data_IF_633168941967
#
_entry.id   IF_633168941967
#
_cell.length_a   1.000
_cell.length_b   1.000
_cell.length_c   1.000
_cell.angle_alpha   90.00
_cell.angle_beta   90.00
_cell.angle_gamma   90.00
#
_symmetry.space_group_name_H-M   'P 1'
#
loop_
_entity.id
_entity.type
_entity.pdbx_description
1 polymer ?
#
# COMPACT_ATOMS: atom_id res chain seq x y z
N UNK A 1 15.68 44.31 -50.07
CA UNK A 1 15.40 43.09 -50.24
C UNK A 1 14.34 42.78 -49.01
N UNK A 2 13.26 43.03 -48.89
CA UNK A 2 12.11 43.51 -49.49
C UNK A 2 10.92 42.16 -49.39
N UNK A 3 9.70 43.19 -49.04
CA UNK A 3 8.24 43.00 -48.46
C UNK A 3 7.69 41.14 -48.01
N UNK A 4 7.06 41.45 -46.50
CA UNK A 4 5.46 41.20 -46.71
C UNK A 4 5.19 40.14 -47.03
N UNK A 5 4.21 39.04 -46.46
CA UNK A 5 2.67 38.76 -46.43
C UNK A 5 1.86 38.78 -48.07
N UNK A 6 1.23 37.50 -48.44
CA UNK A 6 -0.38 37.48 -47.43
C UNK A 6 -1.12 36.78 -47.37
N UNK A 7 -2.19 37.23 -46.78
CA UNK A 7 -3.83 36.72 -46.87
C UNK A 7 -4.53 35.36 -46.89
N UNK A 8 -5.38 34.98 -46.07
CA UNK A 8 -6.56 35.06 -45.58
C UNK A 8 -7.39 34.46 -47.16
N UNK A 9 -8.04 33.51 -46.47
CA UNK A 9 -9.46 33.25 -46.92
C UNK A 9 -10.72 32.66 -46.31
N UNK A 10 -11.99 33.58 -46.17
CA UNK A 10 -13.09 33.36 -45.27
C UNK A 10 -14.30 32.14 -45.70
N UNK A 11 -14.82 31.36 -44.65
CA UNK A 11 -16.31 31.00 -44.69
C UNK A 11 -16.24 29.79 -45.77
N UNK A 12 -18.03 28.78 -45.32
CA UNK A 12 -18.73 29.87 -44.58
C UNK A 12 -19.37 28.59 -43.59
N UNK A 13 -19.88 29.19 -42.63
CA UNK A 13 -21.02 28.47 -41.75
C UNK A 13 -22.41 29.17 -42.75
N UNK A 14 -24.06 28.04 -42.50
CA UNK A 14 -24.19 27.33 -41.04
C UNK A 14 -25.53 26.36 -41.29
N UNK A 15 -25.81 26.39 -39.76
CA UNK A 15 -27.47 25.59 -39.79
C UNK A 15 -27.25 24.47 -39.21
N UNK A 16 -27.73 23.88 -37.76
CA UNK A 16 -28.54 24.73 -36.76
C UNK A 16 -29.42 23.71 -36.15
N UNK A 17 -29.91 24.53 -34.81
CA UNK A 17 -31.06 23.62 -34.32
C UNK A 17 -30.48 22.86 -33.29
N UNK A 18 -30.70 22.22 -32.05
CA UNK A 18 -31.76 22.46 -31.13
C UNK A 18 -31.35 22.82 -29.71
N UNK A 19 -32.01 23.55 -28.97
CA UNK A 19 -31.80 24.29 -27.55
C UNK A 19 -33.38 23.32 -26.66
N UNK A 20 -32.65 23.63 -24.98
CA UNK A 20 -33.65 23.44 -23.98
C UNK A 20 -33.70 22.41 -23.29
N UNK A 21 -34.29 22.13 -22.15
CA UNK A 21 -34.00 23.20 -21.42
C UNK A 21 -33.47 23.20 -19.77
N UNK A 22 -32.65 24.13 -19.21
CA UNK A 22 -32.38 24.18 -17.66
C UNK A 22 -33.92 24.94 -17.24
N UNK A 23 -33.80 24.01 -15.86
CA UNK A 23 -34.94 24.27 -14.46
C UNK A 23 -34.04 25.19 -13.69
N UNK A 24 -34.23 26.30 -13.48
CA UNK A 24 -34.31 26.90 -11.84
C UNK A 24 -35.71 26.37 -10.97
N UNK A 25 -35.56 26.41 -10.00
CA UNK A 25 -36.87 26.21 -8.92
C UNK A 25 -35.61 26.25 -7.39
N UNK A 26 -36.20 27.31 -6.95
CA UNK A 26 -35.77 27.43 -5.42
C UNK A 26 -36.08 26.35 -4.42
N UNK A 27 -36.11 26.96 -3.13
CA UNK A 27 -36.10 26.02 -1.82
C UNK A 27 -37.48 25.60 -0.99
N UNK A 28 -37.07 24.11 -0.59
CA UNK A 28 -38.40 24.08 0.09
C UNK A 28 -38.02 24.23 1.50
N UNK A 29 -38.73 24.58 2.38
CA UNK A 29 -38.14 24.30 3.41
C UNK A 29 -39.14 22.83 4.54
N UNK A 30 -37.84 22.55 5.11
CA UNK A 30 -38.41 21.54 6.20
C UNK A 30 -39.61 21.51 7.01
N UNK A 31 -40.25 20.44 7.85
CA UNK A 31 -40.77 20.36 9.03
C UNK A 31 -39.83 19.45 9.87
N UNK A 32 -39.54 20.48 10.85
CA UNK A 32 -38.44 19.97 12.32
C UNK A 32 -39.74 18.86 12.58
N UNK A 33 -39.34 17.48 13.06
CA UNK A 33 -39.76 16.26 13.56
C UNK A 33 -39.76 16.35 15.38
N UNK A 34 -40.06 16.73 16.08
CA UNK A 34 -40.25 16.90 17.43
C UNK A 34 -39.36 15.82 18.28
N UNK A 35 -38.46 16.58 19.11
CA UNK A 35 -37.89 16.02 20.65
C UNK A 35 -39.07 15.07 21.29
N UNK A 36 -38.96 14.14 21.77
CA UNK A 36 -39.76 13.66 22.71
C UNK A 36 -38.94 13.32 24.02
N UNK A 37 -38.49 13.88 24.83
CA UNK A 37 -37.91 13.78 26.24
C UNK A 37 -39.15 12.54 26.56
N UNK A 38 -38.45 11.79 27.44
CA UNK A 38 -38.91 10.85 28.26
C UNK A 38 -37.99 10.36 29.44
N UNK A 39 -38.50 11.28 30.19
CA UNK A 39 -38.00 11.01 31.82
C UNK A 39 -38.68 9.81 32.55
N UNK A 40 -37.19 8.71 32.00
CA UNK A 40 -37.70 7.57 33.17
C UNK A 40 -36.34 7.29 34.46
N UNK A 41 -37.49 7.68 35.21
CA UNK A 41 -36.49 7.59 36.77
C UNK A 41 -35.68 6.37 36.68
N UNK A 42 -34.92 7.27 37.73
CA UNK A 42 -33.56 6.31 38.53
C UNK A 42 -34.30 5.24 39.59
N UNK A 43 -33.81 3.92 39.60
CA UNK A 43 -34.17 2.94 40.65
C UNK A 43 -32.80 2.90 41.12
N UNK A 44 -32.62 3.08 42.15
CA UNK A 44 -31.14 2.78 42.89
C UNK A 44 -31.37 1.20 43.65
N UNK A 45 -30.73 0.87 43.10
CA UNK A 45 -30.62 -0.64 43.71
C UNK A 45 -29.19 -0.81 44.58
N UNK A 46 -29.62 -0.91 46.22
CA UNK A 46 -28.13 -1.01 46.94
C UNK A 46 -27.64 -2.27 46.72
N UNK A 47 -26.60 -1.96 47.24
CA UNK A 47 -25.34 -3.21 46.77
C UNK A 47 -25.24 -4.29 47.92
N UNK A 48 -24.99 -5.50 47.41
CA UNK A 48 -24.66 -6.87 48.28
C UNK A 48 -23.10 -7.32 47.77
N UNK A 49 -22.96 -8.32 48.62
CA UNK A 49 -21.79 -8.33 48.98
C UNK A 49 -20.38 -9.02 48.26
N UNK A 50 -19.35 -8.12 48.21
CA UNK A 50 -17.99 -9.35 48.05
C UNK A 50 -18.02 -10.47 47.94
N UNK A 51 -17.38 -11.50 46.12
CA UNK A 51 -16.32 -11.86 46.34
C UNK A 51 -15.23 -11.99 45.81
N UNK A 52 -14.17 -11.97 46.69
CA UNK A 52 -12.90 -12.37 46.30
C UNK A 52 -12.18 -12.07 44.71
N UNK A 53 -11.76 -10.98 44.29
CA UNK A 53 -11.44 -11.15 43.30
C UNK A 53 -9.99 -11.68 43.28
N UNK A 54 -9.38 -12.74 42.44
CA UNK A 54 -8.19 -13.19 41.89
C UNK A 54 -7.40 -12.07 41.17
N UNK A 55 -5.74 -12.15 41.48
CA UNK A 55 -4.95 -11.13 41.25
C UNK A 55 -5.01 -11.51 40.00
N UNK A 56 -5.15 -10.40 38.63
CA UNK A 56 -4.77 -10.96 36.91
C UNK A 56 -3.34 -11.43 37.22
N UNK A 57 -2.56 -11.99 35.88
CA UNK A 57 -1.70 -12.86 36.03
C UNK A 57 -0.13 -11.25 35.60
N UNK A 58 0.54 -11.60 36.13
CA UNK A 58 1.98 -10.52 35.82
C UNK A 58 2.10 -10.62 34.94
N UNK A 59 2.22 -9.61 34.06
CA UNK A 59 2.71 -9.34 32.35
C UNK A 59 4.38 -8.63 32.83
N UNK A 60 5.20 -10.16 32.68
CA UNK A 60 6.72 -9.78 32.71
C UNK A 60 7.00 -8.69 31.60
N UNK A 61 7.16 -7.28 31.93
CA UNK A 61 8.11 -6.71 31.27
C UNK A 61 9.19 -7.30 30.71
N UNK A 62 9.49 -7.27 29.60
CA UNK A 62 11.35 -7.48 29.19
C UNK A 62 11.49 -5.81 29.31
N UNK A 63 12.62 -6.03 29.91
CA UNK A 63 13.42 -4.88 29.83
C UNK A 63 14.60 -4.62 28.51
N UNK A 64 14.07 -3.35 27.96
CA UNK A 64 14.69 -2.91 27.42
C UNK A 64 16.65 -2.90 27.45
N UNK A 65 17.21 -3.70 27.21
CA UNK A 65 18.48 -3.98 27.54
C UNK A 65 19.64 -3.77 26.15
N UNK A 66 20.13 -3.09 25.77
CA UNK A 66 21.30 -2.84 25.11
C UNK A 66 21.44 -3.36 23.13
N UNK A 67 21.81 -2.24 22.76
CA UNK A 67 21.10 -2.73 20.79
C UNK A 67 22.75 -3.38 20.60
N UNK A 68 22.69 -4.88 20.49
CA UNK A 68 24.32 -5.30 20.11
C UNK A 68 24.73 -4.80 18.82
N UNK A 69 25.78 -4.37 18.42
CA UNK A 69 26.04 -3.80 16.84
C UNK A 69 26.36 -5.18 16.52
N UNK A 70 25.56 -5.66 15.14
CA UNK A 70 25.78 -6.84 14.47
C UNK A 70 27.13 -6.43 13.86
N UNK A 71 28.07 -7.16 13.74
CA UNK A 71 29.28 -6.84 12.60
C UNK A 71 28.98 -7.75 11.48
N UNK A 72 29.05 -7.27 10.16
CA UNK A 72 29.39 -8.02 8.79
C UNK A 72 29.90 -9.30 8.72
N UNK A 73 29.61 -10.76 8.78
CA UNK A 73 30.25 -11.75 8.32
C UNK A 73 30.14 -12.21 6.54
N UNK A 74 31.23 -11.61 6.01
CA UNK A 74 30.84 -12.09 4.57
C UNK A 74 30.95 -13.25 4.17
N UNK A 75 29.67 -13.89 3.26
CA UNK A 75 29.45 -15.68 2.91
C UNK A 75 28.65 -15.64 1.78
N UNK A 76 29.32 -16.69 1.07
CA UNK A 76 28.84 -16.83 -0.76
C UNK A 76 27.91 -17.15 -0.78
N UNK A 77 26.42 -16.11 -0.47
CA UNK A 77 25.00 -16.62 -0.67
C UNK A 77 24.88 -16.47 -2.41
N UNK A 78 25.59 -16.46 -3.29
CA UNK A 78 25.53 -16.33 -4.89
C UNK A 78 25.31 -17.40 -5.77
N UNK A 79 24.79 -18.44 -5.49
CA UNK A 79 24.29 -19.92 -6.42
C UNK A 79 23.32 -20.54 -6.34
N UNK A 80 22.47 -19.71 -5.03
CA UNK A 80 21.24 -20.74 -5.84
C UNK A 80 19.78 -20.58 -6.12
N UNK A 81 20.14 -19.80 -7.38
CA UNK A 81 18.92 -18.56 -8.04
C UNK A 81 18.62 -20.21 -9.36
N UNK A 82 18.93 -21.08 -9.50
CA UNK A 82 18.64 -22.01 -10.20
C UNK A 82 17.96 -23.48 -10.06
N UNK A 83 16.67 -23.56 -9.79
CA UNK A 83 15.90 -24.52 -9.89
C UNK A 83 14.40 -24.42 -9.87
N UNK A 84 14.14 -23.35 -10.77
CA UNK A 84 12.53 -23.67 -11.16
C UNK A 84 12.07 -24.10 -12.45
N UNK A 85 12.90 -24.57 -13.43
CA UNK A 85 12.66 -25.18 -14.41
C UNK A 85 12.40 -26.45 -14.76
N UNK A 86 12.13 -27.58 -13.91
CA UNK A 86 12.47 -29.01 -13.95
C UNK A 86 10.93 -29.73 -12.98
N UNK A 87 10.11 -28.62 -12.32
CA UNK A 87 9.07 -29.58 -11.73
C UNK A 87 7.72 -29.59 -12.70
N UNK A 88 7.46 -31.03 -12.70
CA UNK A 88 6.08 -31.69 -13.32
C UNK A 88 5.22 -30.72 -13.18
N UNK A 89 3.69 -31.20 -14.02
CA UNK A 89 2.51 -30.50 -13.66
C UNK A 89 1.88 -30.89 -12.53
N UNK A 90 2.24 -32.11 -11.98
CA UNK A 90 1.49 -32.64 -10.47
C UNK A 90 2.46 -31.74 -9.64
N UNK A 91 3.56 -31.09 -9.35
CA UNK A 91 4.53 -30.72 -8.12
C UNK A 91 3.58 -29.37 -8.24
N UNK A 92 3.54 -28.77 -9.52
CA UNK A 92 3.32 -27.70 -9.47
C UNK A 92 2.11 -26.86 -9.18
N UNK A 93 0.83 -28.20 -8.86
CA UNK A 93 -0.01 -28.03 -7.84
C UNK A 93 0.26 -27.95 -6.38
N UNK A 94 1.35 -28.47 -5.72
CA UNK A 94 1.91 -28.28 -4.29
C UNK A 94 2.66 -27.20 -3.95
N UNK A 95 2.95 -26.13 -4.62
CA UNK A 95 3.24 -24.89 -4.33
C UNK A 95 3.03 -23.93 -4.43
N UNK A 96 1.50 -24.00 -3.92
CA UNK A 96 0.60 -23.07 -4.06
C UNK A 96 1.13 -23.28 -2.03
N UNK A 97 2.25 -22.26 -1.56
CA UNK A 97 2.48 -22.01 -0.17
C UNK A 97 1.48 -21.95 0.83
N UNK A 98 1.54 -23.23 1.48
CA UNK A 98 0.18 -23.90 2.64
C UNK A 98 -0.68 -22.53 2.76
N UNK A 99 0.00 -21.75 3.97
CA UNK A 99 -1.04 -20.47 4.22
C UNK A 99 -2.17 -20.21 3.39
N UNK A 100 -1.73 -19.89 2.27
CA UNK A 100 -2.43 -19.38 0.95
C UNK A 100 -3.66 -20.80 0.47
N UNK A 101 -3.61 -21.61 1.17
CA UNK A 101 -4.04 -23.32 0.52
C UNK A 101 -5.78 -22.89 1.93
N UNK A 102 -5.14 -22.31 2.91
CA UNK A 102 -5.97 -22.34 4.14
C UNK A 102 -7.14 -21.52 4.30
N UNK A 103 -7.04 -20.77 3.70
CA UNK A 103 -8.20 -19.72 3.75
C UNK A 103 -9.19 -19.81 2.58
N UNK A 104 -10.81 -19.80 2.64
CA UNK A 104 -11.27 -20.10 1.49
C UNK A 104 -11.55 -18.85 0.36
N UNK A 105 -10.70 -17.86 0.98
CA UNK A 105 -11.20 -16.54 -0.06
C UNK A 105 -10.03 -16.24 -0.73
N UNK A 106 -8.72 -17.35 -0.54
CA UNK A 106 -7.46 -17.07 -1.15
C UNK A 106 -7.94 -17.82 -3.20
N UNK A 107 -8.84 -18.51 -2.76
CA UNK A 107 -9.61 -19.33 -3.97
C UNK A 107 -10.56 -18.47 -4.61
N UNK A 108 -10.89 -17.73 -4.48
CA UNK A 108 -11.60 -16.73 -5.00
C UNK A 108 -11.18 -15.50 -6.13
N UNK A 109 -11.42 -15.70 -7.55
CA UNK A 109 -11.40 -15.30 -8.46
C UNK A 109 -10.23 -14.44 -8.75
N UNK A 110 -9.14 -14.58 -9.71
CA UNK A 110 -7.76 -13.98 -9.50
C UNK A 110 -8.16 -12.65 -9.86
N UNK A 111 -7.76 -11.01 -8.74
CA UNK A 111 -8.03 -10.00 -8.95
C UNK A 111 -7.73 -9.64 -10.19
N UNK A 112 -8.16 -8.62 -11.02
CA UNK A 112 -8.23 -9.00 -12.24
C UNK A 112 -6.85 -8.07 -13.47
N UNK A 113 -6.06 -8.38 -12.82
CA UNK A 113 -4.71 -7.44 -13.73
C UNK A 113 -4.43 -8.42 -14.65
N UNK A 114 -5.09 -8.38 -15.83
CA UNK A 114 -4.22 -8.69 -17.30
C UNK A 114 -3.31 -8.92 -17.46
N UNK A 115 -2.55 -7.74 -16.93
CA UNK A 115 -0.63 -7.91 -16.90
C UNK A 115 -0.58 -9.26 -16.19
N UNK A 116 -0.63 -9.62 -15.02
CA UNK A 116 -0.32 -10.69 -13.70
C UNK A 116 -0.59 -11.58 -14.75
N UNK A 117 -2.01 -11.64 -15.25
CA UNK A 117 -2.30 -12.98 -15.75
C UNK A 117 -1.31 -13.56 -17.50
N UNK A 118 -1.09 -12.26 -18.17
CA UNK A 118 -0.66 -12.19 -19.23
C UNK A 118 0.81 -12.66 -19.36
N UNK A 119 1.33 -11.97 -18.10
CA UNK A 119 3.29 -12.47 -17.71
C UNK A 119 2.91 -14.08 -17.14
N UNK A 120 2.24 -14.65 -16.11
CA UNK A 120 1.99 -16.09 -15.82
C UNK A 120 2.62 -16.55 -17.16
N UNK A 121 1.66 -16.61 -18.22
CA UNK A 121 1.42 -17.30 -19.66
C UNK A 121 2.81 -16.79 -20.08
N UNK A 122 3.96 -16.15 -20.15
CA UNK A 122 4.83 -16.41 -20.52
C UNK A 122 5.65 -17.76 -20.21
N UNK A 123 6.87 -17.77 -20.97
CA UNK A 123 7.85 -18.95 -20.52
C UNK A 123 9.02 -18.35 -19.76
N UNK A 124 8.89 -17.15 -19.50
CA UNK A 124 9.94 -16.28 -19.13
C UNK A 124 9.67 -15.08 -18.55
N UNK A 125 9.79 -15.29 -16.78
CA UNK A 125 9.05 -13.74 -16.03
C UNK A 125 10.13 -12.65 -17.19
N UNK A 126 9.16 -11.36 -17.11
CA UNK A 126 10.07 -9.83 -17.27
C UNK A 126 11.00 -9.62 -16.05
N UNK A 127 12.04 -9.00 -17.30
CA UNK A 127 12.92 -8.10 -16.07
C UNK A 127 12.76 -6.82 -16.28
N UNK A 128 13.29 -6.23 -16.20
CA UNK A 128 13.82 -4.42 -15.96
C UNK A 128 13.99 -3.95 -17.75
N UNK A 129 14.62 -5.28 -18.36
CA UNK A 129 15.61 -4.32 -19.39
C UNK A 129 14.16 -5.42 -20.83
N UNK A 130 13.77 -6.39 -20.17
CA UNK A 130 13.24 -7.73 -20.78
C UNK A 130 11.96 -7.44 -20.77
N UNK A 131 10.80 -6.40 -20.58
CA UNK A 131 9.93 -6.75 -19.60
C UNK A 131 8.78 -7.56 -20.88
N UNK A 132 7.53 -8.22 -19.87
CA UNK A 132 6.87 -8.99 -20.69
C UNK A 132 5.40 -8.50 -21.26
N UNK A 133 5.44 -7.33 -20.24
CA UNK A 133 4.08 -6.42 -20.65
C UNK A 133 4.77 -5.01 -20.57
N UNK A 134 4.18 -3.99 -21.34
CA UNK A 134 4.33 -2.26 -21.08
C UNK A 134 3.15 -1.79 -19.96
N UNK A 135 2.41 -2.95 -18.94
CA UNK A 135 1.24 -2.61 -18.80
C UNK A 135 2.46 -1.40 -17.10
N UNK A 136 1.49 -0.25 -16.90
CA UNK A 136 1.70 1.01 -15.93
C UNK A 136 0.95 0.66 -14.65
N UNK A 137 0.23 -0.41 -14.55
CA UNK A 137 -0.66 -0.47 -13.87
C UNK A 137 -0.13 -0.94 -12.06
N UNK A 138 -0.70 -0.14 -10.97
CA UNK A 138 -0.50 -0.28 -9.75
C UNK A 138 -0.19 -1.80 -8.69
N UNK A 139 -0.59 -2.72 -9.52
CA UNK A 139 -0.98 -4.16 -8.93
C UNK A 139 0.69 -4.55 -8.65
N UNK A 140 2.17 -4.43 -9.55
CA UNK A 140 2.92 -4.99 -9.04
C UNK A 140 3.93 -3.57 -7.89
N UNK A 141 3.35 -2.62 -7.45
CA UNK A 141 3.67 -1.68 -6.54
C UNK A 141 3.24 -1.98 -5.16
N UNK A 142 2.01 -2.40 -5.14
CA UNK A 142 1.44 -2.97 -3.85
C UNK A 142 2.15 -3.91 -3.42
N UNK A 143 1.99 -5.32 -4.15
CA UNK A 143 2.33 -6.68 -3.71
C UNK A 143 4.21 -6.42 -3.46
N UNK A 144 4.43 -5.18 -4.01
CA UNK A 144 6.17 -4.93 -3.76
C UNK A 144 6.53 -4.54 -2.42
N UNK A 145 5.28 -3.66 -1.79
CA UNK A 145 5.62 -2.89 -0.71
C UNK A 145 5.90 -3.38 0.59
N UNK A 146 5.94 -4.64 0.70
CA UNK A 146 7.06 -5.61 1.88
C UNK A 146 8.16 -5.85 1.43
N UNK A 147 8.59 -5.75 0.49
CA UNK A 147 9.94 -5.69 0.69
C UNK A 147 10.66 -4.56 1.10
N UNK A 148 10.41 -3.41 1.87
CA UNK A 148 10.84 -2.69 2.53
C UNK A 148 11.43 -3.35 3.61
N UNK A 149 10.98 -3.67 4.09
CA UNK A 149 11.61 -4.93 5.43
C UNK A 149 13.30 -5.13 5.28
N UNK A 150 13.36 -5.44 3.60
CA UNK A 150 14.69 -5.79 3.52
C UNK A 150 15.97 -5.08 3.78
N UNK A 151 15.52 -3.57 3.74
CA UNK A 151 16.22 -2.49 4.29
C UNK A 151 17.46 -2.57 4.94
N UNK A 152 16.86 -3.87 6.28
CA UNK A 152 17.71 -4.07 7.32
C UNK A 152 18.70 -5.17 6.85
N UNK A 153 19.02 -5.52 5.68
CA UNK A 153 19.84 -6.55 5.12
C UNK A 153 20.53 -6.18 3.65
N UNK A 154 19.73 -5.28 2.87
CA UNK A 154 20.27 -4.85 1.85
C UNK A 154 20.63 -3.15 1.98
N UNK A 155 21.62 -2.45 0.81
CA UNK A 155 21.60 -1.58 0.83
C UNK A 155 20.33 -1.08 0.05
N UNK A 156 20.29 0.37 0.01
CA UNK A 156 19.52 1.09 -0.51
C UNK A 156 19.39 0.92 -1.94
N UNK A 157 20.23 0.50 -3.26
CA UNK A 157 20.52 0.57 -4.11
C UNK A 157 19.86 -0.71 -4.42
N UNK A 158 20.49 -1.88 -3.65
CA UNK A 158 19.85 -2.61 -3.75
C UNK A 158 18.21 -3.20 -3.77
N UNK A 159 17.87 -2.56 -2.82
CA UNK A 159 16.62 -2.83 -2.46
C UNK A 159 15.70 -1.72 -3.59
N UNK A 160 16.18 -0.74 -4.32
CA UNK A 160 15.58 0.10 -5.41
C UNK A 160 15.67 -1.04 -6.92
N UNK A 161 16.63 -1.81 -7.20
CA UNK A 161 16.97 -2.77 -8.07
C UNK A 161 16.33 -3.91 -7.99
N UNK A 162 15.94 -4.43 -6.71
CA UNK A 162 15.21 -5.67 -6.78
C UNK A 162 13.55 -5.45 -6.55
N UNK A 163 13.13 -4.16 -5.84
CA UNK A 163 11.75 -3.66 -6.05
C UNK A 163 11.59 -3.24 -7.88
N UNK A 164 12.59 -2.59 -8.34
CA UNK A 164 11.68 -2.63 -10.33
C UNK A 164 12.07 -4.11 -10.46
N UNK A 165 12.95 -5.01 -10.20
CA UNK A 165 12.95 -6.13 -10.59
C UNK A 165 11.71 -6.86 -10.60
N UNK A 166 11.59 -7.22 -9.17
CA UNK A 166 10.00 -7.62 -8.58
C UNK A 166 8.69 -6.78 -9.89
N UNK A 167 8.38 -5.72 -9.99
CA UNK A 167 8.02 -4.78 -10.83
C UNK A 167 7.59 -5.81 -12.42
N UNK A 168 8.73 -5.43 -13.24
CA UNK A 168 8.63 -6.10 -14.12
C UNK A 168 8.44 -7.40 -14.77
N UNK A 169 8.71 -8.08 -13.27
CA UNK A 169 8.10 -9.72 -13.62
C UNK A 169 6.65 -9.36 -14.40
N UNK A 170 5.74 -8.48 -14.36
CA UNK A 170 4.24 -8.35 -14.42
C UNK A 170 3.84 -7.36 -15.41
N UNK A 171 4.46 -5.96 -15.07
CA UNK A 171 4.14 -4.37 -15.35
C UNK A 171 5.61 -3.87 -15.66
N UNK A 172 5.82 -3.49 -16.69
CA UNK A 172 6.85 -3.42 -17.18
C UNK A 172 7.11 -2.14 -17.68
N UNK A 173 5.83 -1.03 -17.38
CA UNK A 173 6.43 0.09 -17.96
C UNK A 173 7.67 1.08 -16.93
N UNK A 174 8.32 1.56 -17.29
CA UNK A 174 9.48 1.99 -16.68
C UNK A 174 9.35 3.05 -15.13
N UNK A 175 7.48 3.63 -15.58
CA UNK A 175 7.43 4.71 -14.79
C UNK A 175 6.80 3.73 -13.54
N UNK A 176 5.89 2.61 -13.97
CA UNK A 176 5.40 1.83 -12.50
C UNK A 176 6.59 1.23 -11.91
N UNK A 177 7.93 1.01 -12.65
CA UNK A 177 9.25 -0.01 -11.79
C UNK A 177 9.60 1.27 -11.11
N UNK A 178 9.85 2.49 -11.44
CA UNK A 178 9.91 3.60 -10.67
C UNK A 178 9.44 3.89 -9.45
N UNK A 179 8.16 3.81 -9.81
CA UNK A 179 6.66 4.36 -8.60
C UNK A 179 7.21 2.97 -7.34
N UNK A 180 7.40 1.93 -7.97
CA UNK A 180 7.81 0.80 -7.46
C UNK A 180 8.74 0.35 -6.06
N UNK A 181 9.75 1.18 -6.85
CA UNK A 181 10.98 1.50 -5.91
C UNK A 181 10.98 2.87 -5.26
N UNK A 182 10.44 3.91 -5.39
CA UNK A 182 10.01 4.92 -4.67
C UNK A 182 9.16 4.45 -3.52
N UNK A 183 8.08 3.62 -3.56
CA UNK A 183 7.38 3.28 -2.45
C UNK A 183 7.79 2.35 -1.05
N UNK A 184 8.57 1.14 -1.85
CA UNK A 184 9.87 0.39 -1.18
C UNK A 184 10.70 1.51 -0.30
N UNK A 185 11.30 2.51 -1.20
CA UNK A 185 12.28 2.71 -0.17
C UNK A 185 11.20 3.87 0.67
N UNK A 186 10.40 4.33 0.25
CA UNK A 186 9.49 5.00 1.29
C UNK A 186 9.20 4.65 2.13
N UNK A 187 8.51 3.36 2.07
CA UNK A 187 8.24 2.53 3.33
C UNK A 187 9.40 1.98 4.24
N UNK A 188 10.23 2.09 3.61
CA UNK A 188 11.83 1.12 4.29
C UNK A 188 12.58 2.60 5.39
N UNK A 189 12.12 3.86 4.81
CA UNK A 189 12.80 5.30 5.56
C UNK A 189 11.89 5.30 6.59
N UNK A 190 10.80 5.21 6.50
CA UNK A 190 8.90 5.13 7.61
C UNK A 190 9.76 3.92 8.69
N UNK A 191 10.02 2.70 8.10
CA UNK A 191 10.03 1.28 9.00
C UNK A 191 11.63 1.58 9.83
N UNK A 192 12.39 2.83 9.35
CA UNK A 192 13.82 3.08 10.23
C UNK A 192 13.23 4.04 11.07
N UNK A 193 11.81 4.61 11.38
CA UNK A 193 11.42 5.28 12.06
C UNK A 193 11.20 7.01 12.30
N UNK A 194 11.47 6.93 10.94
CA UNK A 194 11.21 8.53 10.26
C UNK A 194 10.08 8.55 10.77
N UNK A 195 9.34 9.83 10.81
CA UNK A 195 8.29 10.34 10.22
C UNK A 195 7.86 9.96 8.62
N UNK A 196 6.25 10.39 8.28
CA UNK A 196 6.54 10.78 6.91
C UNK A 196 7.12 11.17 5.85
N UNK A 197 6.73 12.66 6.51
CA UNK A 197 7.18 13.91 5.73
C UNK A 197 9.21 13.89 5.29
N UNK A 198 9.58 13.46 6.55
CA UNK A 198 11.34 12.93 6.74
C UNK A 198 11.66 11.98 5.78
N UNK A 199 10.85 11.03 5.67
CA UNK A 199 11.02 9.65 5.10
C UNK A 199 10.77 10.00 3.49
N UNK A 200 9.84 10.66 3.04
CA UNK A 200 9.56 10.53 1.88
C UNK A 200 10.89 11.89 1.22
N UNK A 201 11.46 13.36 2.32
CA UNK A 201 12.25 13.88 1.43
C UNK A 201 13.24 12.83 1.51
N UNK A 202 14.07 11.87 1.45
CA UNK A 202 14.94 11.08 1.64
C UNK A 202 14.70 10.14 0.61
N UNK A 203 13.53 10.10 0.18
CA UNK A 203 13.11 9.50 -0.56
C UNK A 203 13.51 9.69 -2.10
N UNK A 204 13.20 11.46 -2.19
CA UNK A 204 13.07 12.18 -3.41
C UNK A 204 14.31 12.44 -4.14
N UNK A 205 15.43 11.78 -3.83
CA UNK A 205 16.68 11.70 -4.34
C UNK A 205 16.51 10.94 -5.76
N UNK A 206 15.51 10.13 -5.72
CA UNK A 206 16.08 8.63 -6.73
C UNK A 206 14.86 8.53 -7.56
N UNK A 207 13.77 9.38 -7.43
CA UNK A 207 12.48 9.49 -8.33
C UNK A 207 12.59 10.42 -9.39
N UNK A 208 13.29 10.46 -10.31
CA UNK A 208 13.28 11.55 -11.68
C UNK A 208 12.18 12.04 -11.89
N UNK A 209 12.04 13.09 -11.83
CA UNK A 209 10.85 13.99 -12.48
C UNK A 209 9.98 14.91 -11.47
N UNK A 210 10.32 15.16 -10.06
CA UNK A 210 9.85 16.07 -8.97
C UNK A 210 8.29 16.12 -9.01
N UNK A 211 7.88 14.92 -9.15
CA UNK A 211 6.28 14.93 -9.22
C UNK A 211 5.92 14.69 -7.75
N UNK A 212 7.03 13.99 -6.78
CA UNK A 212 6.72 13.96 -5.37
C UNK A 212 6.66 14.86 -4.85
N UNK A 213 8.01 15.84 -4.95
CA UNK A 213 8.24 17.24 -4.69
C UNK A 213 6.52 18.16 -4.81
N UNK A 214 6.27 18.34 -5.82
CA UNK A 214 4.87 18.94 -6.00
C UNK A 214 4.19 18.34 -5.42
N UNK A 215 3.48 17.12 -4.90
CA UNK A 215 2.60 16.78 -4.28
C UNK A 215 2.58 16.71 -2.68
N UNK A 216 4.36 17.02 -2.44
CA UNK A 216 4.05 17.50 -0.96
C UNK A 216 4.10 18.50 -0.49
N UNK A 217 4.34 19.78 -1.60
CA UNK A 217 4.07 20.96 -1.28
C UNK A 217 2.26 21.30 -2.05
N UNK A 218 2.01 20.46 -2.42
CA UNK A 218 0.43 19.89 -2.20
C UNK A 218 -0.86 19.82 -1.33
N UNK A 219 0.17 18.51 -0.61
CA UNK A 219 -0.64 18.49 0.95
C UNK A 219 -0.29 19.50 1.51
N UNK A 220 1.02 20.42 1.78
CA UNK A 220 1.31 21.21 2.65
C UNK A 220 0.49 22.24 2.66
N UNK A 221 0.27 23.01 1.07
CA UNK A 221 -0.92 23.92 1.26
C UNK A 221 -2.01 23.77 0.97
N UNK A 222 -2.74 22.21 1.15
CA UNK A 222 -3.82 22.05 0.96
C UNK A 222 -4.65 20.92 1.58
N UNK A 223 -3.60 20.32 2.52
CA UNK A 223 -4.56 18.85 2.66
C UNK A 223 -6.10 18.61 2.66
N UNK A 224 -6.07 17.17 2.71
CA UNK A 224 -7.34 17.02 2.47
C UNK A 224 -8.23 17.22 1.84
N UNK A 225 -8.20 17.79 0.64
CA UNK A 225 -8.90 18.26 -0.24
C UNK A 225 -9.54 17.01 -1.49
N UNK A 226 -10.15 16.63 -1.61
CA UNK A 226 -10.67 15.59 -2.03
C UNK A 226 -10.49 15.98 -3.58
N UNK A 227 -10.70 17.27 -4.12
CA UNK A 227 -10.80 17.29 -5.44
C UNK A 227 -9.21 17.42 -6.29
N UNK A 228 -8.40 18.43 -4.89
CA UNK A 228 -6.84 17.65 -5.38
C UNK A 228 -6.77 16.23 -5.56
N UNK A 229 -7.04 15.40 -4.51
CA UNK A 229 -7.03 14.24 -4.65
C UNK A 229 -7.35 13.81 -6.33
N UNK A 230 -8.35 13.77 -6.31
CA UNK A 230 -9.00 13.20 -7.60
C UNK A 230 -8.19 13.95 -9.07
N UNK A 231 -7.51 14.87 -8.70
CA UNK A 231 -6.36 15.39 -9.82
C UNK A 231 -5.05 14.60 -9.70
N UNK A 232 -4.48 14.56 -8.57
CA UNK A 232 -3.42 13.49 -8.35
C UNK A 232 -3.53 12.38 -8.15
N UNK A 233 -4.60 11.82 -8.43
CA UNK A 233 -4.84 10.30 -8.79
C UNK A 233 -5.64 10.24 -9.93
N UNK A 234 -5.69 10.47 -11.09
CA UNK A 234 -7.22 10.18 -11.95
C UNK A 234 -6.86 8.82 -12.73
N UNK A 235 -6.28 8.09 -12.27
CA UNK A 235 -6.33 6.79 -12.58
C UNK A 235 -5.73 5.60 -12.11
N UNK A 236 -5.57 4.78 -12.02
CA UNK A 236 -4.98 3.12 -11.35
C UNK A 236 -3.60 2.87 -11.96
N UNK A 237 -2.82 3.73 -12.35
CA UNK A 237 -1.68 3.33 -12.56
C UNK A 237 -0.34 3.88 -11.22
N UNK A 238 0.83 3.17 -11.39
CA UNK A 238 1.46 2.81 -10.43
C UNK A 238 2.08 4.13 -9.45
N UNK A 239 2.36 5.18 -10.50
CA UNK A 239 2.64 6.51 -10.23
C UNK A 239 1.75 7.62 -9.81
N UNK A 240 0.64 7.79 -10.65
CA UNK A 240 -0.15 8.35 -10.07
C UNK A 240 -1.13 7.97 -8.32
N UNK A 241 -1.06 6.60 -8.69
CA UNK A 241 -1.63 5.73 -7.34
C UNK A 241 -0.77 5.91 -5.93
N UNK A 242 0.59 6.02 -6.60
CA UNK A 242 1.51 6.56 -5.55
C UNK A 242 1.41 8.07 -4.73
N UNK A 243 1.46 8.80 -5.61
CA UNK A 243 1.20 9.78 -5.70
C UNK A 243 -0.34 10.58 -4.87
N UNK A 244 -1.01 9.62 -5.07
CA UNK A 244 -2.40 10.04 -4.17
C UNK A 244 -2.33 9.62 -3.05
N UNK A 245 -1.60 8.33 -2.66
CA UNK A 245 -0.83 7.97 -1.52
C UNK A 245 -0.12 8.91 -0.67
N UNK A 246 0.81 9.87 -1.06
CA UNK A 246 1.85 10.48 -0.88
C UNK A 246 0.84 11.51 -0.54
N UNK A 247 0.08 12.67 -1.09
CA UNK A 247 -0.92 12.92 -0.53
C UNK A 247 -1.67 12.75 0.67
N UNK A 248 -2.19 11.40 0.46
CA UNK A 248 -2.95 11.38 1.91
C UNK A 248 -2.31 11.11 3.26
N UNK A 249 -0.72 10.42 2.73
CA UNK A 249 0.46 10.20 4.34
C UNK A 249 0.45 11.91 4.51
N UNK A 250 0.73 12.55 3.67
CA UNK A 250 1.32 14.28 4.22
C UNK A 250 -0.07 14.77 4.28
N UNK A 251 -1.12 14.96 3.88
CA UNK A 251 -2.10 15.49 4.85
C UNK A 251 -2.05 15.23 5.94
N UNK A 252 -2.30 14.24 6.68
CA UNK A 252 -2.29 13.20 7.79
C UNK A 252 -0.74 12.74 8.33
N UNK A 253 0.22 13.66 8.29
CA UNK A 253 1.63 12.38 8.50
C UNK A 253 1.57 11.93 10.31
N UNK A 254 1.24 12.64 11.33
CA UNK A 254 1.37 12.37 12.39
C UNK A 254 0.35 10.94 13.09
N UNK A 255 1.17 10.22 14.26
CA UNK A 255 0.39 9.04 15.12
C UNK A 255 -1.47 9.58 15.23
N UNK A 256 -2.03 8.52 15.10
CA UNK A 256 -3.53 8.54 15.18
C UNK A 256 -4.17 9.35 14.36
N UNK A 257 -4.07 9.50 13.17
CA UNK A 257 -4.37 9.98 11.64
C UNK A 257 -4.54 9.12 10.46
N UNK A 258 -4.62 8.14 11.01
CA UNK A 258 -4.33 6.72 10.02
C UNK A 258 -5.81 6.37 9.27
N UNK A 259 -6.47 6.30 10.04
CA UNK A 259 -8.40 5.95 9.82
C UNK A 259 -8.17 7.37 9.26
N UNK A 260 -8.32 8.59 9.53
CA UNK A 260 -8.69 10.15 8.71
C UNK A 260 -7.45 9.88 7.31
N UNK A 261 -6.77 9.11 7.24
CA UNK A 261 -5.65 9.30 5.99
C UNK A 261 -6.59 8.33 5.15
N UNK A 262 -6.83 7.05 5.36
CA UNK A 262 -7.60 6.16 4.90
C UNK A 262 -9.11 6.28 4.04
N UNK A 263 -9.84 7.36 4.64
CA UNK A 263 -11.18 8.07 4.80
C UNK A 263 -10.75 9.00 3.53
N UNK A 264 -9.29 9.68 3.41
CA UNK A 264 -9.16 10.63 2.28
C UNK A 264 -8.57 9.65 1.40
N UNK A 265 -7.75 8.46 1.27
CA UNK A 265 -7.96 8.20 0.44
C UNK A 265 -9.31 7.33 -0.44
N UNK A 266 -10.00 6.82 0.35
CA UNK A 266 -11.30 5.98 0.03
C UNK A 266 -12.03 7.47 -1.21
N UNK A 267 -11.81 8.42 -1.04
CA UNK A 267 -12.40 9.22 -2.15
C UNK A 267 -11.28 9.68 -3.45
N UNK A 268 -10.82 9.25 -3.10
CA UNK A 268 -10.13 8.75 -4.97
C UNK A 268 -10.39 8.57 -6.02
N UNK A 269 -10.60 8.75 -7.05
CA UNK A 269 -11.08 8.08 -8.27
C UNK A 269 -10.98 6.22 -8.45
N UNK A 270 -9.57 5.86 -7.65
CA UNK A 270 -9.23 4.56 -8.31
C UNK A 270 -8.92 4.10 -6.42
N UNK A 271 -9.97 4.04 -5.41
CA UNK A 271 -9.95 4.51 -4.09
C UNK A 271 -8.39 2.75 -3.59
N UNK A 272 -9.03 1.75 -3.91
CA UNK A 272 -8.08 0.60 -3.47
C UNK A 272 -6.76 0.93 -3.63
N UNK A 273 -6.21 1.27 -4.79
CA UNK A 273 -4.57 1.03 -4.71
C UNK A 273 -4.09 2.44 -3.56
N UNK A 274 -4.69 3.33 -4.02
CA UNK A 274 -4.40 4.79 -3.44
C UNK A 274 -4.20 4.27 -1.48
N UNK A 275 -5.25 3.61 -1.06
CA UNK A 275 -5.96 3.23 0.15
C UNK A 275 -4.85 1.79 0.51
N UNK A 276 -4.46 1.01 -0.24
CA UNK A 276 -3.43 0.52 0.09
C UNK A 276 -2.10 0.66 0.55
N UNK A 277 -1.76 1.70 -0.57
CA UNK A 277 -0.45 2.41 -0.15
C UNK A 277 -0.22 2.89 0.53
N UNK A 278 -1.15 4.00 0.97
CA UNK A 278 -1.62 4.66 2.33
C UNK A 278 -1.32 4.11 3.85
N UNK A 279 -1.96 3.14 3.59
CA UNK A 279 -2.45 1.72 4.61
C UNK A 279 -0.91 1.18 4.47
N UNK A 280 -0.06 0.94 3.86
CA UNK A 280 1.49 0.58 4.03
C UNK A 280 2.24 1.71 4.54
N UNK A 281 2.25 2.62 3.81
CA UNK A 281 3.57 3.54 4.73
C UNK A 281 2.87 4.10 5.97
N UNK A 282 1.44 3.99 6.24
CA UNK A 282 1.59 4.37 7.87
C UNK A 282 1.21 3.15 8.77
N UNK A 283 1.44 2.46 8.09
CA UNK A 283 1.82 0.92 8.96
C UNK A 283 3.35 0.38 9.14
N UNK A 284 3.80 1.01 8.05
CA UNK A 284 5.67 1.10 8.66
C UNK A 284 5.98 2.51 9.07
N UNK A 285 5.49 3.29 9.63
CA UNK A 285 5.67 4.84 10.24
C UNK A 285 5.09 4.58 11.71
N UNK A 286 3.78 4.06 11.88
CA UNK A 286 3.68 4.46 12.97
C UNK A 286 3.06 2.92 13.90
N UNK A 287 3.54 1.92 13.23
CA UNK A 287 3.55 0.34 13.80
C UNK A 287 2.09 -0.16 13.41
N UNK A 288 2.06 -1.17 13.89
CA UNK A 288 1.54 -2.12 14.06
C UNK A 288 -0.19 -1.25 15.01
N UNK A 289 0.01 -1.29 16.37
CA UNK A 289 -0.70 -0.77 17.32
C UNK A 289 -1.64 0.90 16.52
N UNK A 290 -1.00 1.46 15.86
CA UNK A 290 -1.92 2.70 15.22
C UNK A 290 -3.12 1.84 14.86
N UNK A 291 -3.44 0.79 14.09
CA UNK A 291 -5.39 0.35 13.24
C UNK A 291 -5.88 -0.07 14.75
N UNK A 292 -6.93 0.43 14.53
CA UNK A 292 -8.15 0.31 15.43
C UNK A 292 -7.82 -1.50 15.08
N UNK A 293 -8.65 -2.00 16.24
CA UNK A 293 -8.85 -3.47 16.48
C UNK A 293 -10.42 -4.15 15.60
N UNK A 294 -11.17 -3.31 15.49
CA UNK A 294 -12.60 -2.76 14.60
C UNK A 294 -12.20 -2.91 13.25
N UNK A 295 -11.06 -2.67 12.42
CA UNK A 295 -11.10 -2.60 11.45
C UNK A 295 -10.44 -3.38 11.20
N UNK A 296 -9.23 -4.04 11.63
CA UNK A 296 -8.23 -5.52 11.36
C UNK A 296 -8.95 -6.32 11.71
N UNK A 297 -10.06 -6.77 12.92
CA UNK A 297 -10.48 -7.96 12.75
C UNK A 297 -11.67 -7.94 11.71
N UNK A 298 -11.94 -7.15 10.61
CA UNK A 298 -12.49 -7.47 9.59
C UNK A 298 -12.19 -7.68 8.42
N UNK A 299 -10.63 -7.79 8.66
CA UNK A 299 -10.46 -8.21 7.83
C UNK A 299 -9.51 -9.83 7.19
N UNK A 300 -10.27 -10.39 6.10
CA UNK A 300 -10.26 -11.39 5.93
C UNK A 300 -8.99 -12.18 6.03
N UNK A 301 -8.19 -11.34 5.63
CA UNK A 301 -6.69 -11.79 5.75
C UNK A 301 -5.72 -11.28 6.65
N UNK A 302 -6.40 -10.98 7.42
CA UNK A 302 -5.47 -10.52 9.15
C UNK A 302 -4.94 -10.71 9.35
N UNK A 303 -4.97 -12.29 9.70
CA UNK A 303 -3.99 -13.64 10.16
C UNK A 303 -3.06 -14.06 9.63
N UNK A 304 -3.31 -14.67 8.09
CA UNK A 304 -2.43 -14.87 7.33
C UNK A 304 -1.23 -13.70 7.24
N UNK A 305 -1.58 -12.45 6.74
CA UNK A 305 -1.05 -11.62 7.18
C UNK A 305 0.04 -11.50 7.88
N UNK A 306 -0.54 -11.26 9.39
CA UNK A 306 0.26 -10.97 10.66
C UNK A 306 0.87 -12.33 10.78
N UNK A 307 1.12 -13.18 10.15
CA UNK A 307 1.62 -14.51 10.25
C UNK A 307 3.17 -14.66 9.14
N UNK A 308 2.83 -14.13 7.95
CA UNK A 308 3.92 -13.69 7.12
C UNK A 308 4.49 -12.80 7.14
N UNK A 309 4.19 -11.37 7.97
CA UNK A 309 4.60 -10.51 8.44
C UNK A 309 5.67 -10.84 9.97
N UNK A 310 5.13 -11.71 10.57
CA UNK A 310 6.32 -12.31 11.49
C UNK A 310 6.69 -13.07 11.23
N UNK A 311 6.81 -13.94 10.37
CA UNK A 311 8.03 -15.26 9.33
C UNK A 311 9.00 -14.26 9.04
N UNK A 312 8.46 -13.03 7.97
CA UNK A 312 9.94 -12.44 7.29
C UNK A 312 10.55 -12.13 8.13
N UNK A 313 10.11 -10.98 9.59
CA UNK A 313 10.92 -10.89 10.21
C UNK A 313 12.06 -11.98 10.96
N UNK A 314 11.31 -12.78 11.29
CA UNK A 314 12.22 -14.07 12.06
C UNK A 314 13.27 -14.66 10.86
N UNK A 315 13.22 -14.77 9.26
CA UNK A 315 13.74 -14.46 9.13
C UNK A 315 14.93 -13.59 8.47
N UNK A 316 15.38 -12.27 9.00
CA UNK A 316 15.50 -11.46 8.55
C UNK A 316 16.48 -11.24 10.24
N UNK A 317 15.98 -11.52 10.45
CA UNK A 317 17.11 -11.36 12.48
C UNK A 317 17.80 -12.34 12.46
N UNK A 318 17.55 -13.72 11.65
CA UNK A 318 18.05 -14.85 11.98
C UNK A 318 18.39 -15.62 13.45
N UNK A 319 16.73 -15.66 13.89
CA UNK A 319 16.63 -15.89 15.19
C UNK A 319 16.77 -17.26 15.60
N UNK A 320 17.67 -17.48 16.03
CA UNK A 320 17.70 -19.23 16.02
C UNK A 320 17.11 -20.16 17.21
N UNK A 321 16.38 -19.22 17.97
CA UNK A 321 15.75 -20.21 18.96
C UNK A 321 14.06 -20.57 18.34
N UNK A 322 14.23 -20.27 17.50
CA UNK A 322 12.75 -20.59 17.09
C UNK A 322 12.96 -21.66 15.83
N UNK A 323 12.68 -23.20 16.37
CA UNK A 323 12.82 -24.33 15.32
C UNK A 323 11.56 -24.36 15.64
N UNK A 324 10.44 -23.76 14.31
CA UNK A 324 8.91 -23.32 13.87
C UNK A 324 8.85 -25.08 13.36
N UNK A 325 8.37 -25.73 14.16
CA UNK A 325 8.42 -27.03 13.25
C UNK A 325 6.85 -27.13 12.27
N UNK A 326 6.26 -26.06 12.35
CA UNK A 326 5.19 -26.21 11.46
C UNK A 326 5.87 -25.32 9.81
N UNK A 327 7.13 -24.70 9.72
CA UNK A 327 8.07 -23.79 8.98
C UNK A 327 7.77 -24.77 7.64
N UNK A 328 8.24 -25.79 7.71
CA UNK A 328 8.47 -26.58 6.27
C UNK A 328 7.02 -26.79 5.90
N UNK A 329 5.80 -26.55 6.95
CA UNK A 329 4.33 -26.62 6.42
C UNK A 329 3.91 -25.70 5.43
N UNK A 330 4.24 -24.54 6.28
CA UNK A 330 3.88 -22.88 5.98
C UNK A 330 4.53 -23.07 4.45
N UNK A 331 6.25 -23.10 4.31
CA UNK A 331 6.78 -22.94 3.22
C UNK A 331 7.24 -23.92 2.91
N UNK A 332 7.12 -24.93 2.35
CA UNK A 332 7.30 -26.46 1.64
C UNK A 332 8.40 -26.19 0.14
N UNK A 333 9.58 -25.96 0.35
CA UNK A 333 10.57 -25.94 -0.82
C UNK A 333 11.07 -24.86 -1.54
N UNK A 334 11.85 -24.04 -0.29
CA UNK A 334 12.61 -22.88 -0.96
C UNK A 334 13.96 -23.70 -1.09
#
# INVERSE_FOLDING_TARGET
>A
MGAACPRADAGPRPRGGDRWPTRRGGPVRAPLGRCRHATGRLHRRRPHPCRRTAPPPRLLQPQLGAVARVQPLGGPAAHRHRRFGLLGQQERRRVAGRLAGTHPRTRREPGPSAATILALQQDRPGTPERPVTNNAGCHALIRTLPAAALATTRSRDQLKREAEACAALTHGAPAAQQATATAVLFAAECLSGRDPTDALSRTGQLAEGGQLDQVRDEAEHAPADRNRLARIAPDASAETALAGAVYCVLSHPGPGSEVTALQLASTAPHPAPVAAITGAILGAAHGVHAWPVELVSRLDLAWPLDTLARDLLRQLTNDPEVSDPGWWDRYPGW
#
